data_IF_003333576705
#
_entry.id   IF_003333576705
#
_cell.length_a   1.000
_cell.length_b   1.000
_cell.length_c   1.000
_cell.angle_alpha   90.00
_cell.angle_beta   90.00
_cell.angle_gamma   90.00
#
_symmetry.space_group_name_H-M   'P 1'
#
loop_
_entity.id
_entity.type
_entity.pdbx_description
1 polymer ?
#
# COMPACT_ATOMS: atom_id res chain seq x y z
N UNK A 1 7.29 -0.04 13.11
CA UNK A 1 8.64 -0.34 13.65
C UNK A 1 8.63 -1.86 12.56
N UNK A 2 10.22 -2.38 12.80
CA UNK A 2 10.06 -3.48 11.58
C UNK A 2 10.44 -4.92 12.63
N UNK A 3 10.19 -5.95 12.27
CA UNK A 3 10.26 -7.34 13.29
C UNK A 3 11.52 -7.42 13.82
N UNK A 4 12.64 -6.66 13.60
CA UNK A 4 13.75 -6.97 14.16
C UNK A 4 14.14 -6.15 15.26
N UNK A 5 13.14 -4.79 14.82
CA UNK A 5 13.04 -3.79 16.30
C UNK A 5 12.09 -4.06 17.35
N UNK A 6 10.84 -5.07 16.70
CA UNK A 6 9.83 -5.12 17.77
C UNK A 6 10.65 -6.50 18.79
N UNK A 7 11.78 -7.35 18.02
CA UNK A 7 12.44 -8.59 18.55
C UNK A 7 13.63 -7.94 19.88
N UNK A 8 13.92 -6.64 19.29
CA UNK A 8 15.48 -6.22 20.36
C UNK A 8 14.46 -5.65 21.13
N UNK A 9 13.18 -4.95 20.93
CA UNK A 9 13.01 -3.97 22.33
C UNK A 9 11.87 -5.09 23.12
N UNK A 10 11.31 -6.33 22.97
CA UNK A 10 11.11 -7.75 23.34
C UNK A 10 12.19 -7.56 24.11
N UNK A 11 13.26 -8.14 24.04
CA UNK A 11 14.70 -8.56 24.34
C UNK A 11 15.27 -7.65 25.94
N UNK A 12 14.93 -6.19 25.44
CA UNK A 12 15.16 -5.43 25.93
C UNK A 12 14.06 -5.23 27.14
N UNK A 13 12.78 -5.29 27.04
CA UNK A 13 11.86 -5.11 28.27
C UNK A 13 11.94 -6.66 28.96
N UNK A 14 11.95 -7.46 28.41
CA UNK A 14 11.98 -8.69 29.32
C UNK A 14 13.10 -9.22 29.92
N UNK A 15 14.37 -8.72 29.94
CA UNK A 15 15.73 -8.59 30.78
C UNK A 15 15.59 -7.86 31.90
N UNK A 16 15.21 -8.84 33.16
CA UNK A 16 15.35 -8.43 34.68
C UNK A 16 16.37 -7.41 35.13
N UNK A 17 17.30 -7.00 34.56
CA UNK A 17 18.01 -6.45 35.35
C UNK A 17 17.94 -4.54 34.74
N UNK A 18 17.16 -4.37 33.45
CA UNK A 18 16.62 -3.17 32.96
C UNK A 18 15.62 -2.70 33.99
N UNK A 19 15.83 -1.88 35.32
CA UNK A 19 14.68 -1.67 36.04
C UNK A 19 14.40 0.22 35.29
N UNK A 20 15.34 0.68 34.53
CA UNK A 20 15.21 2.46 33.78
C UNK A 20 14.41 2.52 32.83
N UNK A 21 14.27 1.98 32.48
CA UNK A 21 13.62 1.87 30.90
C UNK A 21 12.29 1.62 30.53
N UNK A 22 11.37 3.34 30.34
CA UNK A 22 10.18 2.58 30.06
C UNK A 22 9.96 3.16 28.00
N UNK A 23 9.30 1.81 28.08
CA UNK A 23 8.70 2.10 26.49
C UNK A 23 7.31 2.44 26.28
N UNK A 24 7.09 3.54 25.76
CA UNK A 24 5.99 4.46 24.61
C UNK A 24 5.84 3.65 23.23
N UNK A 25 4.34 3.15 22.91
CA UNK A 25 4.15 2.95 21.52
C UNK A 25 2.93 3.00 21.40
N UNK A 26 2.38 3.88 20.29
CA UNK A 26 1.38 3.92 19.78
C UNK A 26 1.44 3.14 18.17
N UNK A 27 0.08 2.35 18.31
CA UNK A 27 -0.26 1.97 17.01
C UNK A 27 -1.52 1.39 16.85
N UNK A 28 -2.23 1.15 15.40
CA UNK A 28 -3.76 1.46 14.98
C UNK A 28 -4.42 0.33 15.13
N UNK A 29 -5.38 -0.18 15.93
CA UNK A 29 -5.87 -1.56 15.78
C UNK A 29 -6.29 -1.70 15.25
N UNK A 30 -6.73 -1.39 13.84
CA UNK A 30 -7.08 -2.12 12.24
C UNK A 30 -6.18 -2.65 12.12
N UNK A 31 -4.64 -2.37 11.57
CA UNK A 31 -3.46 -2.38 11.56
C UNK A 31 -3.01 -3.03 11.73
N UNK A 32 -3.16 -3.98 13.36
CA UNK A 32 -2.26 -5.09 14.04
C UNK A 32 -3.42 -6.11 14.32
N UNK A 33 -3.28 -7.02 13.49
CA UNK A 33 -4.06 -8.55 13.61
C UNK A 33 -3.57 -9.52 14.59
N UNK A 34 -4.34 -10.07 15.23
CA UNK A 34 -3.85 -11.23 16.39
C UNK A 34 -2.25 -12.20 15.72
N UNK A 35 -2.45 -12.12 14.13
CA UNK A 35 -1.28 -12.47 13.69
C UNK A 35 0.11 -11.29 13.58
N UNK A 36 -0.09 -10.10 13.83
CA UNK A 36 1.03 -9.36 13.95
C UNK A 36 2.01 -9.66 14.46
N UNK A 37 3.49 -9.02 14.60
CA UNK A 37 4.38 -9.50 14.90
C UNK A 37 4.43 -8.74 16.66
N UNK A 38 3.92 -7.58 16.56
CA UNK A 38 3.67 -6.66 17.99
C UNK A 38 2.48 -7.24 18.69
N UNK A 39 1.21 -7.90 18.20
CA UNK A 39 0.28 -8.83 19.26
C UNK A 39 0.75 -9.91 19.67
N UNK A 40 2.39 -10.59 18.64
CA UNK A 40 3.08 -11.53 19.47
C UNK A 40 4.28 -11.19 20.73
N UNK A 41 4.42 -10.26 20.55
CA UNK A 41 5.51 -9.39 21.50
C UNK A 41 4.81 -8.78 22.48
N UNK A 42 3.76 -8.41 22.72
CA UNK A 42 2.81 -8.21 23.54
C UNK A 42 2.50 -9.35 24.95
N UNK A 43 1.82 -10.26 23.51
CA UNK A 43 1.59 -11.60 24.61
C UNK A 43 2.25 -12.14 25.49
N UNK A 44 4.24 -12.48 24.23
CA UNK A 44 5.13 -12.88 25.33
C UNK A 44 5.66 -11.36 26.72
N UNK A 45 5.23 -10.45 27.02
CA UNK A 45 5.70 -9.35 27.77
C UNK A 45 4.65 -9.64 29.02
N UNK A 46 3.30 -10.06 28.64
CA UNK A 46 2.21 -10.67 29.25
C UNK A 46 1.98 -11.65 30.08
N UNK A 47 3.22 -12.93 29.88
CA UNK A 47 3.14 -14.02 29.87
C UNK A 47 4.77 -14.30 31.06
N UNK A 48 5.48 -12.97 30.77
CA UNK A 48 6.34 -12.52 31.81
C UNK A 48 6.27 -11.61 33.26
N UNK A 49 4.56 -11.40 32.96
CA UNK A 49 4.39 -10.61 34.20
C UNK A 49 4.92 -8.76 34.05
N UNK A 50 5.26 -8.56 33.08
CA UNK A 50 5.54 -7.26 32.82
C UNK A 50 4.54 -6.59 33.04
N UNK A 51 4.50 -5.13 33.84
CA UNK A 51 3.25 -4.66 33.47
C UNK A 51 2.76 -3.68 32.03
N UNK A 52 2.18 -4.00 31.79
CA UNK A 52 1.88 -3.24 30.33
C UNK A 52 0.54 -2.45 30.68
N UNK A 53 0.53 -0.93 30.04
CA UNK A 53 -0.18 -0.01 30.43
C UNK A 53 -1.05 0.14 28.64
N UNK A 54 -2.14 -0.40 28.66
CA UNK A 54 -2.76 -0.30 27.23
C UNK A 54 -3.82 1.46 27.69
N UNK A 55 -3.81 2.16 26.66
CA UNK A 55 -4.40 3.43 26.76
C UNK A 55 -5.13 3.76 25.42
N UNK A 56 -6.26 3.20 25.10
CA UNK A 56 -7.37 3.47 24.50
C UNK A 56 -7.05 4.52 24.19
N UNK A 57 -6.68 5.26 22.61
CA UNK A 57 -7.17 6.86 22.47
C UNK A 57 -8.62 7.23 21.52
N UNK A 58 -9.46 6.99 22.35
CA UNK A 58 -10.67 7.50 21.92
C UNK A 58 -11.24 8.73 20.83
N UNK A 59 -12.32 8.90 20.39
CA UNK A 59 -12.82 10.26 20.01
C UNK A 59 -13.08 10.83 21.13
N UNK A 60 -12.96 12.53 21.50
CA UNK A 60 -13.74 13.09 22.43
C UNK A 60 -14.82 12.97 23.16
N UNK A 61 -14.59 12.76 24.74
CA UNK A 61 -16.47 13.02 25.08
C UNK A 61 -16.87 14.47 24.48
N UNK A 62 -17.92 14.48 25.13
CA UNK A 62 -18.74 16.14 24.58
C UNK A 62 -18.01 17.13 25.09
N UNK A 63 -18.07 16.71 26.43
CA UNK A 63 -17.56 17.71 27.31
C UNK A 63 -16.10 17.90 27.19
N UNK A 64 -15.19 17.07 26.53
CA UNK A 64 -13.65 17.44 26.63
C UNK A 64 -13.94 18.27 25.10
N UNK A 65 -14.82 17.64 24.14
CA UNK A 65 -15.05 18.53 22.95
C UNK A 65 -15.39 19.90 23.48
N UNK A 66 -16.58 20.24 24.82
CA UNK A 66 -16.33 21.63 24.69
C UNK A 66 -14.96 22.33 25.22
N UNK A 67 -14.62 21.82 26.26
CA UNK A 67 -13.36 22.48 26.52
C UNK A 67 -12.06 22.77 25.66
N UNK A 68 -11.97 21.66 24.71
CA UNK A 68 -11.26 22.03 23.16
C UNK A 68 -11.73 23.39 22.95
N UNK A 69 -13.36 23.83 22.59
CA UNK A 69 -13.61 24.77 21.76
C UNK A 69 -14.07 26.20 22.58
N UNK A 70 -13.96 25.68 24.10
CA UNK A 70 -13.68 26.92 24.97
C UNK A 70 -12.01 27.40 24.59
N UNK A 71 -11.09 26.31 25.18
CA UNK A 71 -9.68 26.70 24.66
C UNK A 71 -9.22 28.16 23.92
N UNK A 72 -10.07 27.45 22.75
CA UNK A 72 -10.21 27.58 20.78
C UNK A 72 -10.22 28.79 20.89
N UNK A 73 -11.78 29.27 21.26
CA UNK A 73 -12.23 30.56 21.22
C UNK A 73 -12.34 31.27 22.48
N UNK A 74 -11.27 31.20 23.77
CA UNK A 74 -11.22 32.18 24.71
C UNK A 74 -11.99 31.97 25.25
N UNK A 75 -13.25 31.28 24.93
CA UNK A 75 -14.53 31.56 25.95
C UNK A 75 -15.07 30.58 26.97
N UNK A 76 -15.82 31.15 27.91
CA UNK A 76 -16.02 30.36 28.96
C UNK A 76 -16.88 28.64 28.55
N UNK A 77 -16.34 28.13 28.92
CA UNK A 77 -17.33 26.52 28.51
C UNK A 77 -18.61 26.27 29.03
N UNK A 78 -19.26 27.32 29.73
CA UNK A 78 -20.85 27.06 30.05
C UNK A 78 -21.29 28.18 29.01
N UNK A 79 -20.52 28.90 28.04
CA UNK A 79 -21.18 29.69 27.29
C UNK A 79 -21.10 29.04 25.84
N UNK A 80 -20.09 28.26 25.46
CA UNK A 80 -19.98 27.08 23.99
C UNK A 80 -20.25 26.19 24.09
N UNK A 81 -21.31 25.86 25.18
CA UNK A 81 -22.34 24.21 25.25
C UNK A 81 -23.10 24.40 23.87
N UNK A 82 -24.08 25.14 23.02
CA UNK A 82 -24.55 25.43 22.25
C UNK A 82 -23.64 25.25 20.85
N UNK A 83 -22.76 25.33 21.16
CA UNK A 83 -21.95 25.62 19.62
C UNK A 83 -21.05 24.08 19.68
N UNK A 84 -20.93 23.67 20.76
CA UNK A 84 -20.43 22.05 21.12
C UNK A 84 -21.32 21.15 21.09
N UNK A 85 -22.26 21.37 21.17
CA UNK A 85 -23.58 20.52 20.75
C UNK A 85 -23.66 20.52 18.99
N UNK A 86 -23.84 21.33 18.57
CA UNK A 86 -24.01 21.25 17.16
C UNK A 86 -22.42 20.46 16.52
N UNK A 87 -21.76 20.89 17.52
CA UNK A 87 -20.16 20.66 17.03
C UNK A 87 -19.79 18.69 16.80
N UNK A 88 -20.79 18.63 18.53
CA UNK A 88 -19.99 17.26 18.28
C UNK A 88 -20.98 16.68 17.54
N UNK A 89 -22.04 16.70 17.50
CA UNK A 89 -23.44 15.78 16.76
C UNK A 89 -22.92 15.45 15.53
N UNK A 90 -22.27 16.49 14.66
CA UNK A 90 -22.08 16.38 13.21
C UNK A 90 -20.67 16.28 13.43
N UNK A 91 -19.22 15.60 14.30
CA UNK A 91 -18.06 15.80 14.54
C UNK A 91 -17.70 13.70 15.30
N UNK A 92 -18.65 13.77 16.10
CA UNK A 92 -18.59 12.46 16.75
C UNK A 92 -17.24 12.65 17.73
N UNK A 93 -17.41 13.77 18.23
CA UNK A 93 -15.79 13.87 19.38
C UNK A 93 -14.19 13.82 18.26
N UNK A 94 -14.53 13.30 17.26
CA UNK A 94 -13.43 13.33 16.25
C UNK A 94 -12.32 14.86 16.66
N UNK A 95 -11.06 14.61 16.49
CA UNK A 95 -10.53 15.63 17.29
C UNK A 95 -10.37 16.58 15.90
N UNK A 96 -9.91 15.92 15.17
CA UNK A 96 -9.82 16.21 13.60
C UNK A 96 -10.59 17.13 12.83
N UNK A 97 -11.91 16.05 13.37
CA UNK A 97 -13.04 16.89 12.67
C UNK A 97 -13.72 18.31 13.53
N UNK A 98 -13.51 17.96 14.77
CA UNK A 98 -13.52 18.83 15.46
C UNK A 98 -12.67 20.24 15.17
N UNK A 99 -11.56 20.53 15.09
CA UNK A 99 -10.84 21.42 14.15
C UNK A 99 -11.22 21.71 13.13
N UNK A 100 -11.36 20.94 12.06
CA UNK A 100 -11.64 21.63 10.71
C UNK A 100 -13.13 21.78 10.73
N UNK A 101 -14.16 21.27 11.21
CA UNK A 101 -15.68 22.13 10.96
C UNK A 101 -15.28 23.53 11.99
N UNK A 102 -15.01 23.61 12.88
CA UNK A 102 -14.22 25.17 13.51
C UNK A 102 -14.48 25.90 12.44
N UNK A 103 -12.77 25.72 11.76
CA UNK A 103 -12.60 26.26 10.53
C UNK A 103 -12.99 26.49 9.81
N UNK A 104 -14.01 25.66 9.10
CA UNK A 104 -14.50 26.19 8.13
C UNK A 104 -16.18 26.66 8.38
N UNK A 105 -16.29 26.97 9.88
CA UNK A 105 -17.13 27.93 10.41
C UNK A 105 -16.78 29.04 10.50
N UNK A 106 -15.30 29.33 10.82
CA UNK A 106 -14.94 30.98 10.54
C UNK A 106 -14.65 31.31 9.15
N UNK A 107 -14.15 30.44 8.23
CA UNK A 107 -13.91 30.96 6.90
C UNK A 107 -15.37 31.46 6.24
N UNK A 108 -16.29 30.72 6.80
CA UNK A 108 -18.23 31.22 6.30
C UNK A 108 -18.21 32.43 6.83
N UNK A 109 -18.28 32.67 7.80
CA UNK A 109 -18.39 33.82 8.69
C UNK A 109 -19.39 33.62 9.84
N UNK A 110 -19.68 31.88 9.75
CA UNK A 110 -20.60 31.77 11.22
C UNK A 110 -20.39 31.46 12.10
N UNK A 111 -18.51 31.30 12.44
CA UNK A 111 -18.16 31.73 13.62
C UNK A 111 -17.41 32.78 13.89
N UNK A 112 -17.39 33.98 14.67
CA UNK A 112 -16.69 35.34 13.99
C UNK A 112 -16.18 36.24 15.19
N UNK A 113 -15.26 36.63 15.86
CA UNK A 113 -14.99 37.30 16.92
C UNK A 113 -15.80 38.89 16.42
N UNK A 114 -16.98 39.36 17.02
CA UNK A 114 -17.65 40.64 17.40
C UNK A 114 -16.93 41.55 18.23
N UNK A 115 -16.12 42.64 17.08
CA UNK A 115 -15.70 43.65 17.99
C UNK A 115 -16.59 44.25 18.90
N UNK A 116 -17.98 44.69 18.30
CA UNK A 116 -18.96 44.98 19.22
C UNK A 116 -19.07 44.86 20.55
N UNK A 117 -19.57 43.48 20.84
CA UNK A 117 -19.93 42.96 22.00
C UNK A 117 -17.94 42.26 22.88
N UNK A 118 -17.08 42.60 22.13
CA UNK A 118 -15.80 42.04 22.37
C UNK A 118 -16.08 40.61 22.56
N UNK A 119 -16.72 39.80 22.09
CA UNK A 119 -16.58 37.83 22.10
C UNK A 119 -16.82 37.27 20.87
N UNK A 120 -16.66 36.15 20.85
CA UNK A 120 -17.17 35.25 19.88
C UNK A 120 -18.40 35.36 19.64
N UNK A 121 -19.21 34.91 18.24
CA UNK A 121 -20.21 35.26 18.00
C UNK A 121 -20.42 34.12 17.29
N UNK A 122 -21.70 33.01 17.35
CA UNK A 122 -22.53 32.07 16.35
C UNK A 122 -23.31 32.28 15.69
N UNK A 123 -24.15 31.55 14.74
CA UNK A 123 -25.65 31.38 14.45
C UNK A 123 -25.84 29.70 13.81
N UNK A 124 -26.09 29.49 15.67
CA UNK A 124 -26.18 27.73 15.68
C UNK A 124 -27.13 27.01 14.61
N UNK A 125 -28.46 27.77 14.01
CA UNK A 125 -29.38 27.43 13.10
C UNK A 125 -28.88 27.35 12.38
N UNK A 126 -27.71 28.46 11.52
CA UNK A 126 -27.11 27.95 10.25
C UNK A 126 -26.02 27.39 10.11
N UNK A 127 -25.35 26.74 11.36
CA UNK A 127 -24.44 25.87 11.44
C UNK A 127 -25.10 24.46 11.27
N UNK A 128 -26.12 24.42 12.11
CA UNK A 128 -27.33 23.46 11.59
C UNK A 128 -27.76 23.12 10.26
N UNK A 129 -28.40 24.22 10.00
CA UNK A 129 -28.38 24.06 8.85
C UNK A 129 -27.27 23.91 7.63
N UNK A 130 -26.32 24.30 7.85
CA UNK A 130 -24.77 23.76 7.41
C UNK A 130 -24.26 22.07 7.85
N UNK A 131 -24.90 21.61 6.36
CA UNK A 131 -24.50 20.01 6.63
C UNK A 131 -23.11 19.66 6.83
N UNK A 132 -22.43 19.32 8.15
CA UNK A 132 -21.34 18.33 7.75
C UNK A 132 -21.93 17.09 7.33
N UNK A 133 -21.32 16.86 5.85
CA UNK A 133 -20.71 15.43 5.18
C UNK A 133 -20.47 14.62 6.35
N UNK A 134 -20.93 13.76 6.63
CA UNK A 134 -20.38 12.60 7.91
C UNK A 134 -19.09 12.00 7.37
N UNK A 135 -18.70 11.98 6.53
CA UNK A 135 -17.77 11.64 5.88
C UNK A 135 -16.47 12.87 5.60
N UNK A 136 -15.07 13.04 6.62
CA UNK A 136 -14.25 13.55 6.10
C UNK A 136 -13.58 13.46 4.81
N UNK A 137 -13.77 12.59 4.12
CA UNK A 137 -13.88 12.18 2.47
C UNK A 137 -14.02 13.22 2.00
N UNK A 138 -16.07 13.40 1.94
CA UNK A 138 -16.51 14.28 1.56
C UNK A 138 -16.35 15.87 1.40
N UNK A 139 -15.91 16.50 2.69
CA UNK A 139 -15.82 17.37 3.11
C UNK A 139 -14.33 17.64 2.48
N UNK A 140 -13.29 17.27 2.80
CA UNK A 140 -11.75 17.45 1.75
C UNK A 140 -12.13 17.51 0.16
N UNK A 141 -12.94 15.90 -0.31
CA UNK A 141 -13.42 16.14 -1.49
C UNK A 141 -14.05 18.07 -1.99
N UNK A 142 -15.01 18.33 -1.49
CA UNK A 142 -15.38 19.59 -1.49
C UNK A 142 -14.43 20.98 -1.43
N UNK A 143 -13.52 20.89 -0.75
CA UNK A 143 -12.39 21.63 -0.42
C UNK A 143 -11.30 21.35 -1.61
N UNK A 144 -11.17 20.35 -2.07
CA UNK A 144 -10.20 19.77 -3.20
C UNK A 144 -10.94 20.56 -4.60
N UNK A 145 -12.14 19.93 -4.80
CA UNK A 145 -12.99 20.40 -6.31
C UNK A 145 -13.31 21.98 -6.19
N UNK A 146 -12.88 22.52 -5.43
CA UNK A 146 -12.99 24.28 -5.08
C UNK A 146 -11.15 24.41 -5.49
N UNK A 147 -10.28 23.71 -5.94
CA UNK A 147 -8.55 24.02 -6.26
C UNK A 147 -8.81 23.85 -7.74
N UNK A 148 -8.06 24.77 -9.13
CA UNK A 148 -7.66 24.48 -9.93
C UNK A 148 -7.33 23.16 -10.50
N UNK A 149 -7.99 22.47 -11.96
CA UNK A 149 -8.04 21.60 -12.26
C UNK A 149 -6.82 20.71 -12.58
N UNK A 150 -5.60 21.68 -12.41
CA UNK A 150 -4.57 21.09 -12.39
C UNK A 150 -3.53 20.46 -11.04
N UNK A 151 -4.24 21.37 -10.06
CA UNK A 151 -4.42 20.98 -8.80
C UNK A 151 -4.85 19.89 -8.48
N UNK A 152 -6.01 19.85 -8.36
CA UNK A 152 -6.68 18.29 -8.51
C UNK A 152 -6.41 17.07 -9.26
N UNK A 153 -6.13 17.48 -10.74
CA UNK A 153 -4.86 16.34 -10.79
C UNK A 153 -3.92 16.21 -10.46
N UNK A 154 -3.01 16.63 -10.33
CA UNK A 154 -1.78 16.90 -9.41
C UNK A 154 -2.19 15.44 -8.11
N UNK A 155 -3.05 16.16 -7.13
CA UNK A 155 -3.21 15.67 -6.02
C UNK A 155 -4.08 14.11 -6.30
N UNK A 156 -4.84 14.04 -7.20
CA UNK A 156 -5.01 12.49 -7.89
C UNK A 156 -3.98 11.43 -8.44
N UNK A 157 -3.25 12.35 -9.03
CA UNK A 157 -2.40 11.70 -9.51
C UNK A 157 -1.50 11.04 -7.99
N UNK A 158 -0.88 11.62 -7.58
CA UNK A 158 -0.72 11.31 -6.27
C UNK A 158 -1.10 10.29 -5.44
N UNK A 159 -2.23 10.32 -5.24
CA UNK A 159 -3.20 9.74 -4.48
C UNK A 159 -3.21 8.39 -5.28
N UNK A 160 -3.13 7.92 -6.35
CA UNK A 160 -2.95 6.82 -7.00
C UNK A 160 -1.39 6.09 -6.60
N UNK A 161 -0.11 6.39 -6.21
CA UNK A 161 0.98 6.37 -5.93
C UNK A 161 0.90 5.84 -4.68
N UNK A 162 0.02 6.53 -3.47
CA UNK A 162 0.08 6.35 -2.24
C UNK A 162 0.03 7.55 -0.77
N UNK A 163 0.42 7.37 -0.08
CA UNK A 163 0.53 8.59 1.10
C UNK A 163 1.66 9.35 1.00
N UNK A 164 2.31 8.72 0.04
CA UNK A 164 4.13 9.85 -0.37
C UNK A 164 4.60 9.56 -1.51
N UNK A 165 4.77 10.82 -2.22
CA UNK A 165 5.63 10.90 -3.28
C UNK A 165 6.69 11.61 -3.42
N UNK A 166 8.24 10.85 -3.66
CA UNK A 166 9.18 11.09 -3.99
C UNK A 166 9.44 12.44 -5.20
N UNK A 167 10.15 13.24 -5.52
CA UNK A 167 10.39 14.09 -6.72
C UNK A 167 11.18 13.44 -7.71
N UNK A 168 11.63 12.57 -7.47
CA UNK A 168 12.26 12.08 -8.23
C UNK A 168 11.34 10.95 -9.19
N UNK A 169 10.19 10.18 -8.37
CA UNK A 169 8.86 9.67 -8.87
C UNK A 169 8.39 10.32 -10.10
N UNK A 170 7.88 11.93 -9.79
CA UNK A 170 7.22 12.85 -10.41
C UNK A 170 8.17 12.82 -11.52
N UNK A 171 9.62 13.54 -11.54
CA UNK A 171 10.00 13.38 -12.69
C UNK A 171 9.88 12.24 -13.58
N UNK A 172 10.21 10.66 -13.17
CA UNK A 172 9.71 9.89 -13.80
C UNK A 172 8.30 9.78 -14.75
N UNK A 173 7.54 10.00 -14.00
CA UNK A 173 6.24 9.73 -14.53
C UNK A 173 5.97 11.10 -15.81
N UNK A 174 6.79 12.28 -15.43
CA UNK A 174 7.05 13.77 -16.04
C UNK A 174 7.76 13.84 -17.31
N UNK A 175 8.90 12.79 -18.00
CA UNK A 175 9.73 12.81 -18.54
C UNK A 175 9.23 12.63 -19.97
N UNK A 176 9.38 13.49 -21.02
CA UNK A 176 9.40 13.43 -22.17
C UNK A 176 8.16 13.11 -22.67
N UNK A 177 6.80 13.73 -23.03
CA UNK A 177 5.57 13.72 -24.11
C UNK A 177 6.37 12.39 -25.58
N UNK A 178 7.40 12.83 -25.77
CA UNK A 178 7.86 12.45 -27.42
C UNK A 178 7.32 10.48 -27.84
N UNK A 179 7.51 10.05 -26.39
CA UNK A 179 7.43 8.05 -26.56
C UNK A 179 5.86 7.97 -26.33
N UNK A 180 4.75 8.52 -25.92
CA UNK A 180 3.72 7.74 -25.44
C UNK A 180 2.13 7.78 -27.00
N UNK A 181 3.21 8.14 -27.66
CA UNK A 181 2.70 8.03 -28.94
C UNK A 181 1.77 6.80 -29.72
N UNK A 182 2.38 5.37 -28.95
CA UNK A 182 2.59 4.25 -29.82
C UNK A 182 1.67 3.28 -28.97
N UNK A 183 1.15 3.60 -27.69
CA UNK A 183 0.39 3.19 -26.54
C UNK A 183 -0.79 3.19 -27.13
N UNK A 184 -2.02 1.99 -27.26
CA UNK A 184 -3.30 1.54 -27.63
C UNK A 184 -4.07 2.41 -26.45
N UNK A 185 -4.07 3.17 -25.97
CA UNK A 185 -4.83 4.37 -25.30
C UNK A 185 -5.87 4.51 -26.15
N UNK A 186 -6.82 4.59 -26.71
CA UNK A 186 -7.82 5.27 -27.46
C UNK A 186 -7.65 6.65 -27.51
N UNK A 187 -7.59 7.30 -28.56
CA UNK A 187 -7.83 8.82 -28.69
C UNK A 187 -8.37 9.56 -27.84
N UNK A 188 -9.10 9.05 -27.17
CA UNK A 188 -10.58 9.86 -26.03
C UNK A 188 -9.49 10.12 -24.48
N UNK A 189 -7.97 9.20 -24.50
CA UNK A 189 -7.51 9.35 -23.14
C UNK A 189 -6.76 10.24 -23.16
N UNK A 190 -5.94 10.60 -24.44
CA UNK A 190 -4.96 11.93 -24.53
C UNK A 190 -5.63 13.13 -24.45
N UNK A 191 -6.87 13.22 -24.55
CA UNK A 191 -7.78 14.69 -24.40
C UNK A 191 -7.67 15.45 -22.51
N UNK A 192 -7.64 14.04 -21.89
CA UNK A 192 -7.82 14.22 -20.58
C UNK A 192 -6.60 13.98 -19.79
N UNK A 193 -5.38 13.51 -19.98
CA UNK A 193 -4.12 14.14 -19.09
C UNK A 193 -3.09 14.42 -19.90
N UNK A 194 -3.61 16.11 -19.96
CA UNK A 194 -2.39 17.51 -19.82
C UNK A 194 -1.42 17.52 -18.95
N UNK A 195 -1.06 16.95 -18.40
CA UNK A 195 0.18 17.18 -17.12
C UNK A 195 1.60 17.70 -18.34
N UNK A 196 1.42 19.12 -18.04
CA UNK A 196 2.52 19.82 -18.69
C UNK A 196 3.63 19.81 -17.24
N UNK A 197 5.17 19.55 -17.20
CA UNK A 197 5.86 19.20 -16.28
C UNK A 197 5.85 20.57 -15.14
N UNK A 198 5.81 21.63 -15.92
CA UNK A 198 5.58 23.07 -14.80
C UNK A 198 4.36 22.99 -13.91
N UNK A 199 3.51 22.38 -14.31
CA UNK A 199 2.04 22.69 -13.18
C UNK A 199 2.14 21.80 -12.44
N UNK A 200 2.79 20.60 -12.21
CA UNK A 200 2.69 20.06 -11.25
C UNK A 200 3.13 19.91 -9.66
N UNK A 201 4.36 20.59 -9.91
CA UNK A 201 5.35 20.74 -8.76
C UNK A 201 4.71 22.26 -8.19
N UNK A 202 4.53 23.15 -8.90
CA UNK A 202 3.50 24.16 -8.49
C UNK A 202 2.56 23.87 -7.88
N UNK A 203 1.22 23.16 -8.49
CA UNK A 203 0.38 22.32 -7.71
C UNK A 203 0.16 21.75 -6.29
N UNK A 204 1.53 21.02 -6.25
CA UNK A 204 1.84 20.66 -5.51
C UNK A 204 2.06 21.22 -4.05
N UNK A 205 3.14 22.37 -4.54
CA UNK A 205 3.14 23.20 -3.96
C UNK A 205 2.37 24.25 -2.92
N UNK A 206 0.91 24.33 -3.99
CA UNK A 206 -0.20 24.95 -3.58
C UNK A 206 -0.71 24.09 -2.54
N UNK A 207 -1.06 22.72 -2.63
CA UNK A 207 -1.33 21.92 -1.70
C UNK A 207 0.00 21.76 -0.23
N UNK A 208 0.51 21.74 -0.20
CA UNK A 208 1.01 21.99 0.63
C UNK A 208 0.87 23.18 1.94
N UNK A 209 0.92 24.81 0.68
CA UNK A 209 0.44 25.87 1.34
C UNK A 209 -0.71 25.76 2.03
N UNK A 210 -2.04 24.84 1.46
CA UNK A 210 -2.97 24.54 1.83
C UNK A 210 -3.23 23.65 3.08
N UNK A 211 -2.27 23.13 3.45
CA UNK A 211 -1.98 21.80 4.59
C UNK A 211 -2.96 20.66 3.70
N UNK A 212 -2.72 20.16 2.75
CA UNK A 212 -3.23 19.12 2.62
C UNK A 212 -1.92 18.11 2.56
N UNK A 213 -0.79 18.77 2.30
CA UNK A 213 0.59 17.92 2.22
C UNK A 213 1.45 18.81 3.09
N UNK A 214 2.75 17.42 3.43
CA UNK A 214 3.66 17.97 3.68
C UNK A 214 4.96 17.91 2.88
N UNK A 215 5.95 18.72 2.73
CA UNK A 215 7.04 18.58 1.88
C UNK A 215 8.29 18.65 2.26
N UNK A 216 8.79 17.45 2.51
CA UNK A 216 10.05 16.90 3.51
C UNK A 216 11.37 16.24 2.46
N UNK A 217 12.34 16.83 2.71
CA UNK A 217 13.15 16.28 1.99
C UNK A 217 12.96 15.42 0.78
N UNK A 218 12.77 16.75 -0.28
CA UNK A 218 12.04 16.10 -1.74
C UNK A 218 10.94 14.91 -1.59
N UNK A 219 10.21 14.78 -0.69
CA UNK A 219 8.91 13.98 -0.74
C UNK A 219 8.03 14.79 -0.74
N UNK A 220 6.79 14.81 -1.34
CA UNK A 220 5.66 15.49 -0.81
C UNK A 220 4.79 13.37 -0.15
N UNK A 221 3.97 14.22 0.98
CA UNK A 221 3.11 12.91 1.86
C UNK A 221 2.24 14.00 2.31
N UNK A 222 0.68 13.04 2.26
CA UNK A 222 -0.50 13.40 2.53
C UNK A 222 -0.17 13.86 3.84
N UNK A 223 -0.83 15.16 4.62
CA UNK A 223 -1.18 15.28 5.64
C UNK A 223 -1.59 14.27 6.86
N UNK A 224 -2.69 13.82 5.91
CA UNK A 224 -3.66 12.50 6.80
C UNK A 224 -3.87 11.56 5.66
N UNK A 225 -4.19 10.14 6.00
CA UNK A 225 -4.66 9.16 4.95
C UNK A 225 -6.12 9.66 4.50
N UNK A 226 -6.97 10.26 5.06
CA UNK A 226 -7.92 10.85 4.80
C UNK A 226 -8.41 11.65 3.76
N UNK A 227 -7.25 12.14 3.67
CA UNK A 227 -6.59 13.58 2.45
C UNK A 227 -6.89 12.79 1.12
N UNK A 228 -5.78 11.63 1.24
CA UNK A 228 -5.66 10.72 0.13
C UNK A 228 -6.79 10.44 -0.27
N UNK A 229 -7.63 9.80 0.62
CA UNK A 229 -8.77 9.00 -0.14
C UNK A 229 -9.65 10.07 -0.93
N UNK A 230 -9.97 10.92 0.00
CA UNK A 230 -10.79 11.75 -0.96
C UNK A 230 -9.94 12.41 -2.17
N UNK A 231 -8.44 12.68 -2.80
CA UNK A 231 -8.13 12.70 -3.39
C UNK A 231 -8.32 11.69 -4.70
N UNK A 232 -8.34 10.64 -4.14
CA UNK A 232 -8.56 9.51 -4.83
C UNK A 232 -9.86 9.17 -5.29
N UNK A 233 -10.88 9.16 -4.22
CA UNK A 233 -12.19 8.99 -4.66
C UNK A 233 -12.90 10.30 -5.56
N UNK A 234 -12.47 11.16 -5.38
CA UNK A 234 -12.97 12.11 -6.98
C UNK A 234 -12.25 11.64 -8.06
N UNK A 235 -11.55 10.61 -8.08
CA UNK A 235 -11.49 10.10 -9.50
C UNK A 235 -12.56 8.89 -9.63
N UNK A 236 -14.01 9.28 -10.92
CA UNK A 236 -15.10 8.42 -11.55
C UNK A 236 -14.59 6.92 -11.28
N UNK A 237 -14.90 6.10 -10.63
CA UNK A 237 -14.82 4.35 -10.12
C UNK A 237 -14.46 4.07 -11.54
N UNK A 238 -15.09 4.05 -12.93
CA UNK A 238 -14.44 3.81 -14.09
C UNK A 238 -13.42 4.35 -14.67
N UNK A 239 -13.02 5.68 -14.48
CA UNK A 239 -11.70 5.75 -14.13
C UNK A 239 -10.37 5.43 -13.94
N UNK A 240 -10.60 4.97 -12.73
CA UNK A 240 -9.57 4.38 -11.70
C UNK A 240 -8.30 4.04 -12.54
N UNK A 241 -9.10 2.57 -12.97
CA UNK A 241 -8.10 2.11 -14.05
C UNK A 241 -7.36 2.74 -14.48
N UNK A 242 -7.78 3.21 -15.66
CA UNK A 242 -7.34 3.95 -16.63
C UNK A 242 -6.06 4.83 -15.94
N UNK A 243 -6.32 5.93 -14.40
CA UNK A 243 -5.47 6.33 -14.12
C UNK A 243 -4.23 5.24 -14.13
N UNK A 244 -4.46 4.18 -13.74
CA UNK A 244 -3.53 3.35 -13.39
C UNK A 244 -2.40 2.91 -14.30
N UNK A 245 -3.57 2.59 -15.20
CA UNK A 245 -2.92 2.38 -16.54
C UNK A 245 -2.03 3.26 -17.42
N UNK A 246 -1.93 4.47 -17.32
CA UNK A 246 -1.45 6.13 -17.52
C UNK A 246 -0.30 6.42 -16.64
N UNK A 247 -0.02 6.10 -15.43
CA UNK A 247 0.65 6.44 -14.55
C UNK A 247 1.98 5.04 -14.85
N UNK A 248 1.53 3.82 -14.64
CA UNK A 248 2.19 2.75 -15.04
C UNK A 248 3.70 2.90 -16.21
N UNK A 249 2.34 3.15 -17.21
CA UNK A 249 3.04 2.84 -18.65
C UNK A 249 3.78 4.42 -18.68
N UNK A 250 3.37 5.61 -18.29
CA UNK A 250 4.59 6.88 -18.45
C UNK A 250 5.73 6.54 -17.79
N UNK A 251 5.46 5.76 -16.24
CA UNK A 251 6.95 5.22 -15.72
C UNK A 251 7.51 4.41 -16.06
N UNK A 252 7.04 3.52 -17.11
CA UNK A 252 7.65 2.19 -17.59
C UNK A 252 8.45 2.66 -18.92
N UNK A 253 7.85 3.79 -19.55
CA UNK A 253 8.88 4.47 -20.40
C UNK A 253 9.89 5.26 -20.20
N UNK A 254 9.81 6.12 -19.27
CA UNK A 254 10.94 6.93 -18.81
C UNK A 254 12.13 5.78 -18.00
N UNK A 255 11.93 4.52 -17.44
CA UNK A 255 12.73 3.75 -17.20
C UNK A 255 14.22 3.76 -17.19
N UNK A 256 15.12 4.58 -18.30
CA UNK A 256 16.16 4.12 -18.15
C UNK A 256 17.13 5.00 -17.09
N UNK A 257 16.79 5.98 -16.43
CA UNK A 257 17.35 6.37 -15.19
C UNK A 257 17.56 5.92 -14.09
N UNK A 258 16.09 5.27 -13.70
CA UNK A 258 16.51 4.46 -12.94
C UNK A 258 15.16 3.21 -13.05
N UNK A 259 15.52 2.13 -13.34
CA UNK A 259 15.17 0.89 -14.30
C UNK A 259 14.52 0.13 -12.89
N UNK A 260 14.93 -0.77 -11.92
CA UNK A 260 14.53 -1.00 -10.74
C UNK A 260 13.22 -0.48 -10.00
N UNK A 261 13.82 0.45 -9.62
CA UNK A 261 12.61 1.55 -9.16
C UNK A 261 11.38 1.70 -10.23
N UNK A 262 11.98 1.69 -11.27
CA UNK A 262 10.77 1.82 -12.36
C UNK A 262 9.80 0.96 -12.59
N UNK A 263 10.59 -0.30 -12.54
CA UNK A 263 9.77 -1.52 -12.45
C UNK A 263 8.92 -1.66 -11.16
N UNK A 264 9.42 -1.97 -10.17
CA UNK A 264 8.28 -1.39 -8.86
C UNK A 264 6.99 -0.78 -9.38
N UNK A 265 7.53 0.47 -9.15
CA UNK A 265 6.17 1.40 -9.87
C UNK A 265 5.52 1.49 -10.75
N UNK A 266 5.85 0.95 -11.95
CA UNK A 266 5.25 0.73 -12.88
C UNK A 266 4.59 -0.86 -13.08
N UNK A 267 4.50 -1.59 -12.39
CA UNK A 267 4.16 -3.02 -12.54
C UNK A 267 2.95 -2.47 -11.49
N UNK A 268 3.27 -2.68 -10.11
CA UNK A 268 2.51 -1.74 -9.71
C UNK A 268 1.17 -1.18 -9.44
N UNK A 269 1.23 0.48 -10.42
CA UNK A 269 0.51 0.56 -11.16
C UNK A 269 -0.77 0.14 -12.11
N UNK A 270 0.14 -0.84 -12.88
CA UNK A 270 -0.31 -1.27 -14.01
C UNK A 270 -1.41 -2.33 -13.78
N UNK A 271 -0.88 -3.44 -12.33
CA UNK A 271 -1.66 -4.07 -12.01
C UNK A 271 -2.97 -4.00 -11.19
N UNK A 272 -3.19 -2.52 -10.59
CA UNK A 272 -3.96 -2.18 -10.60
C UNK A 272 -5.27 -1.98 -11.72
N UNK A 273 -4.67 -1.24 -12.68
CA UNK A 273 -5.55 -1.29 -13.97
C UNK A 273 -6.00 -2.54 -14.91
N UNK A 274 -5.06 -3.51 -14.53
CA UNK A 274 -5.22 -4.84 -15.25
C UNK A 274 -7.12 -5.38 -15.93
N UNK A 275 -7.77 -5.09 -14.75
CA UNK A 275 -9.04 -5.40 -15.30
C UNK A 275 -9.54 -4.55 -16.69
N UNK A 276 -9.20 -3.50 -16.92
CA UNK A 276 -9.36 -2.48 -18.30
C UNK A 276 -8.12 -2.89 -19.43
N UNK A 277 -7.26 -4.06 -19.16
CA UNK A 277 -6.73 -4.63 -20.77
C UNK A 277 -7.35 -5.31 -21.19
N UNK A 278 -8.07 -5.29 -22.21
CA UNK A 278 -8.91 -6.50 -23.34
C UNK A 278 -7.84 -7.23 -24.16
N UNK A 279 -6.72 -5.84 -24.79
CA UNK A 279 -5.45 -6.90 -25.56
C UNK A 279 -4.84 -8.25 -25.30
N UNK A 280 -4.78 -9.47 -25.50
CA UNK A 280 -3.96 -10.42 -25.15
C UNK A 280 -2.76 -10.12 -24.69
N UNK A 281 -2.32 -9.62 -26.01
CA UNK A 281 -0.63 -9.19 -26.16
C UNK A 281 -0.24 -8.34 -24.95
N UNK A 282 -0.99 -7.25 -24.46
CA UNK A 282 -0.88 -6.35 -23.40
C UNK A 282 -0.95 -7.23 -22.19
N UNK A 283 -2.02 -7.99 -21.95
CA UNK A 283 -1.66 -9.51 -20.52
C UNK A 283 -1.09 -9.62 -20.51
N UNK A 284 -0.22 -10.45 -21.54
CA UNK A 284 1.53 -11.38 -21.81
C UNK A 284 2.17 -10.48 -21.51
N UNK A 285 2.35 -8.72 -21.94
CA UNK A 285 3.38 -7.87 -21.54
C UNK A 285 3.13 -7.98 -20.23
N UNK A 286 2.41 -7.39 -19.65
CA UNK A 286 2.41 -7.46 -18.34
C UNK A 286 2.21 -8.30 -17.34
N UNK A 287 2.40 -9.81 -17.81
CA UNK A 287 2.08 -10.43 -17.28
C UNK A 287 4.32 -11.27 -17.18
N UNK A 288 4.68 -11.14 -18.15
CA UNK A 288 6.27 -10.91 -18.17
C UNK A 288 6.93 -10.06 -17.46
N UNK A 289 6.26 -8.59 -16.94
CA UNK A 289 7.04 -7.44 -16.10
C UNK A 289 6.36 -8.68 -14.33
N UNK A 290 5.32 -8.93 -14.49
CA UNK A 290 5.18 -9.44 -13.48
C UNK A 290 5.85 -10.65 -13.13
N UNK A 291 6.12 -11.29 -13.92
CA UNK A 291 7.69 -12.06 -13.68
C UNK A 291 8.77 -11.66 -13.53
N UNK A 292 9.84 -10.56 -13.85
CA UNK A 292 10.36 -9.51 -13.54
C UNK A 292 10.70 -9.16 -12.17
N UNK A 293 9.54 -8.25 -12.11
CA UNK A 293 9.20 -7.87 -10.80
C UNK A 293 9.00 -8.74 -9.57
N UNK A 294 8.21 -10.50 -9.91
CA UNK A 294 8.79 -11.67 -8.51
C UNK A 294 9.89 -11.59 -8.62
N UNK A 295 10.58 -12.53 -9.54
CA UNK A 295 12.09 -12.49 -9.62
C UNK A 295 12.91 -11.19 -8.71
N UNK A 296 12.38 -10.04 -9.29
CA UNK A 296 13.53 -9.06 -8.41
C UNK A 296 13.17 -8.80 -6.65
N UNK A 297 11.77 -8.84 -6.55
CA UNK A 297 11.47 -9.25 -5.13
C UNK A 297 12.35 -10.58 -4.45
N UNK A 298 12.27 -11.41 -5.41
CA UNK A 298 13.20 -12.90 -4.91
C UNK A 298 14.52 -12.99 -4.44
N UNK A 299 15.07 -12.00 -5.32
CA UNK A 299 16.47 -11.90 -5.39
C UNK A 299 16.81 -10.83 -3.70
N UNK A 300 15.83 -9.93 -3.79
CA UNK A 300 15.60 -8.75 -2.44
C UNK A 300 15.62 -9.07 -1.07
N UNK A 301 14.54 -10.75 -1.36
CA UNK A 301 14.47 -11.59 0.03
C UNK A 301 12.94 -11.06 0.23
N UNK A 302 12.31 -10.04 -0.70
CA UNK A 302 10.90 -9.99 -0.90
C UNK A 302 10.20 -11.30 -1.28
N UNK A 303 9.77 -12.23 -0.36
CA UNK A 303 8.68 -12.78 -0.84
C UNK A 303 6.96 -12.53 -0.58
N UNK A 304 6.88 -12.02 -0.14
CA UNK A 304 5.39 -11.57 0.06
C UNK A 304 5.34 -10.61 -1.11
N UNK A 305 5.70 -9.87 -1.77
CA UNK A 305 6.05 -8.83 -2.23
C UNK A 305 5.97 -9.63 -4.11
N UNK A 306 7.00 -10.61 -3.49
CA UNK A 306 7.35 -11.94 -4.75
C UNK A 306 6.24 -12.54 -4.75
N UNK A 307 5.74 -13.02 -4.31
CA UNK A 307 4.48 -13.77 -4.47
C UNK A 307 2.88 -13.05 -5.02
N UNK A 308 2.39 -11.89 -4.97
CA UNK A 308 1.92 -10.85 -5.15
C UNK A 308 1.87 -10.67 -6.60
N UNK A 309 3.33 -10.51 -7.18
CA UNK A 309 3.56 -10.08 -8.66
C UNK A 309 3.34 -11.79 -9.29
N UNK A 310 3.79 -12.54 -8.93
CA UNK A 310 3.73 -14.27 -9.74
C UNK A 310 2.46 -14.21 -9.34
N UNK A 311 1.74 -14.26 -8.53
CA UNK A 311 0.05 -14.45 -8.60
C UNK A 311 -0.78 -14.05 -9.65
N UNK A 312 -0.33 -12.47 -9.61
CA UNK A 312 -0.99 -11.93 -10.23
C UNK A 312 -0.49 -11.98 -11.89
N UNK A 313 0.86 -11.97 -12.07
CA UNK A 313 0.99 -12.65 -13.40
C UNK A 313 0.75 -14.02 -14.04
N UNK A 314 0.62 -14.91 -13.00
CA UNK A 314 -0.45 -15.86 -13.33
C UNK A 314 -1.77 -16.01 -13.65
N UNK A 315 -2.74 -15.40 -13.24
CA UNK A 315 -3.60 -14.74 -13.45
C UNK A 315 -4.57 -13.65 -14.23
N UNK A 316 -3.38 -13.24 -15.20
CA UNK A 316 -2.97 -12.33 -16.61
C UNK A 316 -3.02 -13.37 -17.49
N UNK A 317 -3.11 -15.08 -17.23
CA UNK A 317 -2.81 -15.75 -18.32
C UNK A 317 -4.29 -16.60 -18.32
N UNK A 318 -4.85 -17.57 -19.41
CA UNK A 318 -5.83 -18.44 -19.60
C UNK A 318 -5.05 -19.74 -19.62
N UNK A 319 -6.01 -21.20 -19.46
CA UNK A 319 -5.47 -22.13 -19.77
C UNK A 319 -4.95 -22.70 -21.11
N UNK A 320 -4.88 -21.92 -22.09
CA UNK A 320 -4.62 -21.94 -23.43
C UNK A 320 -3.31 -21.28 -23.81
N UNK A 321 -2.74 -20.56 -22.48
CA UNK A 321 -1.83 -19.99 -22.80
C UNK A 321 -0.13 -20.87 -22.50
N UNK A 322 -0.62 -22.33 -21.65
CA UNK A 322 0.44 -23.17 -21.85
C UNK A 322 0.67 -23.48 -23.26
N UNK A 323 0.12 -23.55 -23.99
CA UNK A 323 0.42 -23.99 -25.43
C UNK A 323 1.42 -23.03 -26.44
N UNK A 324 0.64 -21.54 -26.29
CA UNK A 324 0.84 -20.17 -27.11
C UNK A 324 1.89 -19.39 -26.70
N UNK A 325 2.49 -19.80 -25.10
CA UNK A 325 3.18 -19.06 -24.25
C UNK A 325 4.35 -19.46 -22.82
N UNK A 326 4.35 -20.93 -23.53
CA UNK A 326 5.14 -22.26 -22.94
C UNK A 326 6.03 -21.80 -22.02
N UNK A 327 7.36 -20.72 -22.28
CA UNK A 327 8.39 -20.36 -20.96
C UNK A 327 8.11 -19.30 -20.77
N UNK A 328 7.09 -18.72 -20.85
CA UNK A 328 6.49 -18.21 -19.92
C UNK A 328 5.68 -18.08 -18.50
N UNK A 329 4.88 -19.30 -18.67
CA UNK A 329 3.91 -19.99 -17.86
C UNK A 329 4.90 -20.62 -17.11
N UNK A 330 5.73 -21.53 -17.97
CA UNK A 330 7.21 -22.52 -17.34
C UNK A 330 7.30 -21.78 -16.05
N UNK A 331 8.08 -20.48 -16.49
CA UNK A 331 8.82 -19.95 -15.44
C UNK A 331 8.06 -18.89 -13.96
N UNK A 332 7.12 -18.72 -14.49
CA UNK A 332 6.20 -17.90 -13.82
C UNK A 332 5.86 -19.14 -12.38
N UNK A 333 5.00 -20.49 -12.80
CA UNK A 333 4.60 -21.20 -12.10
C UNK A 333 6.09 -21.65 -11.52
N UNK A 334 6.72 -21.93 -12.07
CA UNK A 334 8.39 -22.23 -11.29
C UNK A 334 8.70 -21.66 -10.20
N UNK A 335 8.66 -20.04 -10.44
CA UNK A 335 8.93 -19.13 -9.28
C UNK A 335 7.86 -19.17 -8.17
N UNK A 336 6.79 -19.09 -8.62
CA UNK A 336 5.66 -19.21 -8.01
C UNK A 336 5.84 -20.17 -6.72
N UNK A 337 6.09 -21.24 -7.50
CA UNK A 337 6.03 -22.50 -6.64
C UNK A 337 7.61 -22.34 -5.32
N UNK A 338 8.82 -21.28 -5.48
CA UNK A 338 9.82 -21.14 -4.89
C UNK A 338 9.22 -20.36 -3.81
N UNK A 339 8.67 -19.84 -4.55
CA UNK A 339 8.03 -18.12 -3.43
C UNK A 339 7.03 -19.19 -2.28
N UNK A 340 6.02 -19.80 -2.94
CA UNK A 340 5.45 -20.66 -1.86
C UNK A 340 5.84 -21.71 -0.90
N UNK A 341 6.90 -21.90 -1.56
CA UNK A 341 7.89 -22.82 -0.39
C UNK A 341 8.62 -22.08 0.42
N UNK A 342 8.94 -20.76 -0.03
CA UNK A 342 9.70 -19.97 1.16
C UNK A 342 8.87 -19.05 2.32
N UNK A 343 7.68 -19.42 1.77
CA UNK A 343 6.50 -18.91 3.38
C UNK A 343 5.76 -19.37 3.62
N UNK A 344 6.30 -21.28 3.49
CA UNK A 344 5.71 -22.46 4.11
C UNK A 344 4.48 -22.76 3.43
N UNK A 345 3.92 -22.22 2.13
CA UNK A 345 2.57 -22.52 1.67
C UNK A 345 2.84 -23.42 1.04
N UNK A 346 3.17 -24.77 1.31
CA UNK A 346 2.80 -25.94 0.75
C UNK A 346 2.19 -26.93 -0.12
N UNK A 347 0.58 -26.46 0.14
CA UNK A 347 -0.36 -26.61 -0.69
C UNK A 347 -0.36 -26.01 -1.88
N UNK A 348 0.09 -24.56 -1.76
CA UNK A 348 0.24 -23.61 -2.69
C UNK A 348 1.42 -24.14 -4.02
N UNK A 349 2.86 -24.51 -3.40
CA UNK A 349 3.90 -24.60 -4.27
C UNK A 349 3.22 -26.04 -4.78
N UNK A 350 2.57 -27.25 -3.71
CA UNK A 350 2.64 -28.24 -4.47
C UNK A 350 1.45 -28.01 -5.53
N UNK A 351 0.41 -27.61 -6.23
CA UNK A 351 -0.34 -26.87 -6.71
C UNK A 351 0.12 -26.43 -8.28
N UNK A 352 1.22 -25.34 -7.89
CA UNK A 352 2.12 -24.57 -8.89
C UNK A 352 2.97 -26.14 -9.58
N UNK A 353 3.44 -26.74 -8.57
CA UNK A 353 4.58 -28.05 -9.60
C UNK A 353 3.49 -28.91 -9.85
N UNK A 354 2.45 -29.06 -9.92
CA UNK A 354 1.38 -30.40 -9.97
C UNK A 354 0.96 -29.86 -11.91
N UNK A 355 0.95 -28.64 -11.99
CA UNK A 355 0.91 -27.80 -13.21
C UNK A 355 1.73 -27.82 -14.15
N UNK A 356 3.37 -27.45 -13.54
CA UNK A 356 4.30 -27.76 -14.15
C UNK A 356 4.56 -29.20 -14.79
N UNK A 357 4.29 -30.28 -14.28
CA UNK A 357 4.29 -31.43 -14.32
C UNK A 357 3.21 -31.85 -15.32
N UNK A 358 2.24 -31.20 -14.86
CA UNK A 358 1.67 -31.80 -16.54
C UNK A 358 1.46 -31.08 -17.78
N UNK A 359 2.31 -29.87 -17.93
CA UNK A 359 2.32 -29.49 -19.11
C UNK A 359 3.87 -29.60 -19.52
N UNK A 360 4.56 -30.03 -18.62
CA UNK A 360 5.73 -30.24 -19.06
C UNK A 360 6.42 -30.81 -20.53
N UNK A 361 7.37 -29.86 -21.12
CA UNK A 361 7.39 -30.60 -22.62
C UNK A 361 8.72 -31.94 -22.92
N UNK A 362 9.41 -31.71 -21.65
CA UNK A 362 10.93 -32.70 -21.10
C UNK A 362 10.71 -32.82 -19.83
N UNK A 363 11.93 -33.64 -19.71
CA UNK A 363 11.89 -33.79 -18.24
C UNK A 363 12.81 -32.50 -17.61
N UNK A 364 14.00 -32.09 -18.41
CA UNK A 364 14.51 -30.96 -17.72
C UNK A 364 13.72 -29.61 -17.46
N UNK A 365 12.30 -29.28 -18.26
CA UNK A 365 11.59 -28.68 -17.63
C UNK A 365 11.11 -28.76 -16.19
N UNK A 366 11.12 -30.16 -15.41
CA UNK A 366 10.86 -30.51 -14.22
C UNK A 366 11.83 -30.51 -13.28
N UNK A 367 12.75 -30.05 -13.90
CA UNK A 367 14.14 -29.81 -12.82
C UNK A 367 13.73 -28.85 -11.41
N UNK A 368 13.27 -27.88 -11.62
CA UNK A 368 13.35 -26.46 -10.75
C UNK A 368 12.14 -26.94 -9.77
N UNK A 369 10.88 -27.53 -10.33
CA UNK A 369 9.95 -27.95 -9.44
C UNK A 369 10.17 -29.63 -8.94
N UNK A 370 10.92 -30.43 -9.21
CA UNK A 370 11.19 -31.26 -8.49
C UNK A 370 12.64 -30.82 -7.12
N UNK A 371 13.11 -29.99 -7.59
CA UNK A 371 14.32 -29.71 -6.66
C UNK A 371 12.85 -28.47 -5.77
N UNK A 372 12.55 -28.24 -5.83
CA UNK A 372 11.61 -27.13 -5.25
C UNK A 372 10.93 -28.61 -3.69
N UNK A 373 10.08 -29.46 -4.22
CA UNK A 373 9.73 -30.32 -3.49
C UNK A 373 10.68 -31.30 -3.00
N UNK A 374 11.78 -31.40 -3.07
CA UNK A 374 13.01 -31.65 -2.29
C UNK A 374 13.08 -31.20 -1.18
N UNK A 375 13.27 -29.75 -1.48
CA UNK A 375 13.58 -29.05 -0.32
C UNK A 375 12.12 -28.76 0.58
N UNK A 376 11.12 -29.16 0.02
CA UNK A 376 9.91 -28.97 0.85
C UNK A 376 9.66 -30.34 1.40
N UNK A 377 9.49 -31.51 0.75
CA UNK A 377 9.65 -32.98 1.95
C UNK A 377 10.98 -33.02 2.98
N UNK A 378 12.58 -32.23 2.86
CA UNK A 378 12.91 -32.15 3.86
C UNK A 378 12.45 -31.12 5.14
N UNK A 379 11.81 -30.08 4.77
CA UNK A 379 11.43 -29.21 5.73
C UNK A 379 10.17 -29.36 6.32
N UNK A 380 9.38 -30.89 5.58
CA UNK A 380 8.42 -31.20 6.50
C UNK A 380 8.78 -32.38 7.06
N UNK A 381 10.55 -32.97 7.77
CA UNK A 381 10.27 -33.43 8.44
C UNK A 381 10.30 -35.41 7.95
N UNK A 382 10.11 -35.26 5.99
CA UNK A 382 10.18 -36.40 5.89
C UNK A 382 11.49 -36.67 4.67
N UNK A 383 12.82 -36.67 5.28
CA UNK A 383 14.21 -37.07 4.49
C UNK A 383 13.88 -38.24 3.57
N UNK A 384 13.50 -39.66 4.33
CA UNK A 384 13.87 -40.88 3.53
C UNK A 384 12.62 -40.27 1.74
N UNK A 385 11.48 -39.57 1.79
CA UNK A 385 10.79 -38.96 0.21
C UNK A 385 11.96 -38.15 -0.61
N UNK A 386 11.90 -37.37 0.07
CA UNK A 386 13.20 -36.28 -0.35
C UNK A 386 14.62 -36.89 -1.06
N UNK A 387 15.32 -38.16 -0.41
CA UNK A 387 16.49 -39.09 -0.46
C UNK A 387 15.60 -39.69 -1.50
N UNK A 388 14.22 -40.25 -1.69
CA UNK A 388 13.86 -41.15 -2.47
C UNK A 388 13.86 -40.25 -4.67
N UNK A 389 13.31 -38.93 -4.01
CA UNK A 389 13.17 -38.26 -5.21
C UNK A 389 13.87 -37.80 -5.68
N UNK A 390 15.28 -37.48 -4.68
CA UNK A 390 16.45 -37.12 -5.43
C UNK A 390 17.02 -38.45 -5.90
N UNK A 391 17.32 -39.44 -5.91
CA UNK A 391 17.64 -41.02 -6.58
C UNK A 391 16.44 -40.82 -8.09
N UNK A 392 15.41 -40.59 -7.91
CA UNK A 392 14.62 -40.59 -9.05
C UNK A 392 15.22 -39.38 -10.16
N UNK A 393 15.24 -38.32 -9.45
CA UNK A 393 15.80 -37.57 -10.93
C UNK A 393 17.22 -37.89 -11.35
N UNK A 394 17.96 -38.03 -10.28
CA UNK A 394 19.25 -38.20 -10.90
C UNK A 394 19.51 -39.70 -12.15
N UNK A 395 18.48 -40.65 -11.50
CA UNK A 395 18.07 -41.51 -12.67
C UNK A 395 18.03 -41.25 -13.94
N UNK A 396 17.20 -40.41 -14.32
CA UNK A 396 16.49 -39.51 -14.65
C UNK A 396 17.53 -38.65 -16.07
N UNK A 397 18.70 -38.68 -15.31
CA UNK A 397 19.39 -37.55 -15.87
C UNK A 397 20.99 -38.14 -16.06
N UNK A 398 20.79 -39.55 -16.24
CA UNK A 398 21.92 -40.36 -16.48
C UNK A 398 22.78 -40.11 -15.58
N UNK A 399 23.01 -40.13 -14.33
CA UNK A 399 23.67 -39.48 -13.14
C UNK A 399 24.09 -40.35 -12.54
N UNK A 400 25.47 -41.11 -12.22
CA UNK A 400 26.05 -42.23 -10.99
C UNK A 400 25.49 -41.75 -10.10
N UNK A 401 24.79 -42.83 -8.80
CA UNK A 401 24.25 -42.23 -8.00
C UNK A 401 25.40 -43.53 -6.94
N UNK A 402 26.40 -42.79 -6.07
CA UNK A 402 27.25 -43.80 -5.59
C UNK A 402 26.68 -44.70 -4.51
N UNK A 403 26.35 -45.67 -4.70
CA UNK A 403 25.30 -47.17 -3.67
C UNK A 403 25.42 -47.14 -2.01
N UNK A 404 26.67 -46.16 -1.72
CA UNK A 404 27.12 -46.01 -0.55
C UNK A 404 27.59 -44.78 -0.42
N UNK A 405 27.03 -44.04 1.10
CA UNK A 405 27.97 -43.52 1.61
C UNK A 405 29.53 -44.14 2.41
N UNK A 406 30.47 -44.22 1.89
CA UNK A 406 31.61 -44.51 3.25
C UNK A 406 31.54 -43.51 3.58
N UNK A 407 31.18 -43.85 5.13
CA UNK A 407 31.29 -43.84 6.59
C UNK A 407 32.38 -44.21 6.75
N UNK A 408 33.66 -42.83 6.01
CA UNK A 408 34.77 -43.21 6.66
C UNK A 408 35.63 -41.92 6.33
N UNK A 409 35.63 -40.98 7.05
CA UNK A 409 35.92 -39.49 6.85
C UNK A 409 36.02 -38.81 8.27
#
# INVERSE_FOLDING_TARGET
ADPVSLDLIESLITDGENKSLLFVGAYRENEVSQSHHLSSMIHKIERKSIPIIKIEVGDLSKEDTNELISDLIQTPADLTCSLTDVVYRKTSGNVLFVLQFLRSLYDAYLLFFSLRSNQWQWNTAMIESKGITNDAVELLSRKILQFSDETQNALKLIACLGSFCEESNIHLIMANDMAAQKTDISSNAQEVFHFRRVDLIASLNFAVKEGLMNHVHSTYKFAHDQIQLACYSLIPKNMRGRWHLWIGNRVWANRAASPEKALFIAVGQLNKGAMFIHSKDRRIELARLNLEAGKESMSLAAFAPAAFYLETGIGLLHENYWSSHYDLCLRLYNSYAEVAYSQGGFEKMRRAVDLVFKNARCFDDKLLSYFTLVRALGAQGKPQESSDLCIFVLLHLDEAIPISPNMNG
#
